data_IF_783118323729
#
_entry.id   IF_783118323729
#
_cell.length_a   1.000
_cell.length_b   1.000
_cell.length_c   1.000
_cell.angle_alpha   90.00
_cell.angle_beta   90.00
_cell.angle_gamma   90.00
#
_symmetry.space_group_name_H-M   'P 1'
#
loop_
_entity.id
_entity.type
_entity.pdbx_description
1 polymer ?
#
# COMPACT_ATOMS: atom_id res chain seq x y z
N UNK A 1 -0.42 17.30 17.70
CA UNK A 1 -0.87 17.46 16.31
C UNK A 1 -0.78 18.54 15.59
N UNK A 2 0.19 18.78 15.08
CA UNK A 2 0.76 20.74 14.35
C UNK A 2 -0.19 20.99 13.60
N UNK A 3 0.08 22.37 12.74
CA UNK A 3 -0.79 22.81 11.27
C UNK A 3 -0.09 22.13 10.67
N UNK A 4 1.02 22.15 11.03
CA UNK A 4 2.16 21.53 9.76
C UNK A 4 1.83 19.97 9.11
N UNK A 5 1.57 19.42 10.26
CA UNK A 5 1.03 17.88 10.20
C UNK A 5 0.30 18.04 9.72
N UNK A 6 -1.30 18.38 9.81
CA UNK A 6 -2.55 18.67 9.22
C UNK A 6 -2.22 18.93 7.67
N UNK A 7 -1.48 19.83 7.49
CA UNK A 7 -1.18 20.12 5.68
C UNK A 7 -0.43 19.23 5.22
N UNK A 8 0.29 18.82 5.84
CA UNK A 8 1.11 17.52 4.95
C UNK A 8 0.44 16.34 4.84
N UNK A 9 -0.71 15.87 5.72
CA UNK A 9 -1.36 14.53 5.95
C UNK A 9 -2.86 15.24 4.82
N UNK A 10 -3.05 16.52 4.79
CA UNK A 10 -4.12 16.92 3.55
C UNK A 10 -3.27 16.59 2.12
N UNK A 11 -2.54 17.02 1.87
CA UNK A 11 -1.70 17.55 0.53
C UNK A 11 -1.37 15.87 0.48
N UNK A 12 -0.60 14.97 1.33
CA UNK A 12 -0.88 12.91 0.97
C UNK A 12 -2.44 12.53 0.37
N UNK A 13 -3.20 13.45 1.63
CA UNK A 13 -4.74 12.57 1.14
C UNK A 13 -5.55 13.28 -0.52
N UNK A 14 -5.55 14.41 -0.61
CA UNK A 14 -5.40 14.77 -1.82
C UNK A 14 -4.99 13.94 -3.50
N UNK A 15 -3.43 13.78 -2.60
CA UNK A 15 -2.41 13.28 -4.03
C UNK A 15 -3.16 11.77 -4.00
N UNK A 16 -3.52 11.16 -2.66
CA UNK A 16 -4.20 10.06 -2.99
C UNK A 16 -5.18 9.88 -3.54
N UNK A 17 -6.54 10.59 -3.33
CA UNK A 17 -7.47 10.72 -3.93
C UNK A 17 -7.16 11.23 -5.51
N UNK A 18 -6.47 12.01 -6.58
CA UNK A 18 -6.16 11.80 -7.14
C UNK A 18 -5.83 10.57 -8.17
N UNK A 19 -4.67 9.87 -7.04
CA UNK A 19 -4.75 8.75 -8.15
C UNK A 19 -5.76 7.70 -7.70
N UNK A 20 -6.00 7.54 -6.81
CA UNK A 20 -7.22 6.47 -6.68
C UNK A 20 -8.55 7.06 -7.96
N UNK A 21 -8.53 7.80 -8.11
CA UNK A 21 -9.69 8.79 -9.31
C UNK A 21 -8.65 7.89 -10.77
N UNK A 22 -7.40 8.30 -10.74
CA UNK A 22 -6.41 7.82 -12.39
C UNK A 22 -6.44 6.36 -12.48
N UNK A 23 -6.63 5.69 -10.99
CA UNK A 23 -6.73 4.19 -11.27
C UNK A 23 -7.97 3.46 -11.67
N UNK A 24 -9.22 4.50 -10.93
CA UNK A 24 -10.64 4.20 -11.54
C UNK A 24 -11.08 4.24 -12.45
N UNK A 25 -10.51 5.52 -13.43
CA UNK A 25 -10.43 5.69 -14.90
C UNK A 25 -9.92 4.64 -15.64
N UNK A 26 -8.99 4.53 -14.90
CA UNK A 26 -7.94 3.14 -15.92
C UNK A 26 -8.84 1.56 -15.77
N UNK A 27 -9.27 1.77 -14.79
CA UNK A 27 -9.82 0.49 -14.82
C UNK A 27 -11.71 0.19 -15.25
N UNK A 28 -12.15 1.28 -15.08
CA UNK A 28 -13.32 1.76 -16.05
C UNK A 28 -13.11 0.95 -17.28
N UNK A 29 -12.13 1.58 -18.08
CA UNK A 29 -11.91 1.07 -19.27
C UNK A 29 -11.12 -0.26 -19.40
N UNK A 30 -10.31 -0.88 -19.18
CA UNK A 30 -9.13 -2.06 -19.31
C UNK A 30 -9.89 -2.48 -18.15
N UNK A 31 -10.79 -2.30 -17.15
CA UNK A 31 -10.94 -3.52 -16.31
C UNK A 31 -9.82 -4.78 -15.81
N UNK A 32 -8.71 -4.12 -15.27
CA UNK A 32 -7.75 -4.80 -14.90
C UNK A 32 -7.70 -4.78 -13.47
N UNK A 33 -7.08 -6.29 -13.14
CA UNK A 33 -7.46 -6.21 -11.59
C UNK A 33 -6.11 -5.51 -10.79
N UNK A 34 -5.13 -5.03 -11.21
CA UNK A 34 -3.85 -4.21 -10.87
C UNK A 34 -4.41 -2.94 -10.07
N UNK A 35 -5.35 -2.44 -11.19
CA UNK A 35 -6.04 -0.92 -10.50
C UNK A 35 -6.88 -1.11 -9.49
N UNK A 36 -7.27 -2.03 -9.00
CA UNK A 36 -8.16 -2.30 -7.88
C UNK A 36 -7.41 -2.53 -6.42
N UNK A 37 -5.84 -3.32 -6.70
CA UNK A 37 -5.49 -3.10 -5.91
C UNK A 37 -4.30 -1.94 -5.55
N UNK A 38 -4.43 -1.25 -6.62
CA UNK A 38 -3.72 -0.03 -6.28
C UNK A 38 -4.64 1.03 -5.41
N UNK A 39 -5.66 1.06 -6.32
CA UNK A 39 -7.32 1.91 -5.53
C UNK A 39 -7.03 1.34 -4.15
N UNK A 40 -6.93 0.21 -3.76
CA UNK A 40 -7.23 0.14 -2.17
C UNK A 40 -6.46 0.73 -1.59
N UNK A 41 -4.83 0.70 -1.73
CA UNK A 41 -3.84 0.97 -1.28
C UNK A 41 -4.13 2.46 -0.61
N UNK A 42 -4.75 3.01 -2.16
CA UNK A 42 -4.78 4.87 -1.93
C UNK A 42 -6.07 5.07 -1.35
N UNK A 43 -7.00 4.62 -1.46
CA UNK A 43 -8.36 4.95 -0.67
C UNK A 43 -7.83 4.59 0.69
N UNK A 44 -7.07 3.76 1.20
CA UNK A 44 -7.14 3.25 2.58
C UNK A 44 -6.15 4.66 3.18
N UNK A 45 -4.79 4.57 2.11
CA UNK A 45 -4.15 6.02 2.46
C UNK A 45 -5.22 7.76 3.08
N UNK A 46 -5.89 7.81 1.83
CA UNK A 46 -6.86 8.86 2.08
C UNK A 46 -7.43 9.06 3.18
N UNK A 47 -8.28 7.58 3.51
CA UNK A 47 -9.05 7.36 4.78
C UNK A 47 -8.42 7.71 5.98
N UNK A 48 -7.27 6.85 6.03
CA UNK A 48 -6.27 6.99 6.92
C UNK A 48 -5.51 8.49 7.28
N UNK A 49 -4.91 9.51 6.32
CA UNK A 49 -4.71 10.94 6.23
C UNK A 49 -6.03 11.92 7.04
N UNK A 50 -7.15 11.56 6.26
CA UNK A 50 -8.83 12.39 6.93
C UNK A 50 -8.74 11.78 8.56
N UNK A 51 -8.92 10.55 8.64
CA UNK A 51 -9.13 9.73 10.50
C UNK A 51 -7.71 10.85 11.35
N UNK A 52 -6.64 10.81 10.57
CA UNK A 52 -5.38 11.57 11.65
C UNK A 52 -5.74 12.87 11.94
N UNK A 53 -6.51 13.59 10.19
CA UNK A 53 -6.70 15.35 10.83
C UNK A 53 -7.56 15.27 11.84
N UNK A 54 -8.37 14.68 11.54
CA UNK A 54 -9.64 14.94 13.24
C UNK A 54 -9.38 14.28 14.31
N UNK A 55 -8.69 13.07 14.26
CA UNK A 55 -8.89 12.26 15.61
C UNK A 55 -7.15 12.32 15.86
N UNK A 56 -6.06 12.61 15.44
CA UNK A 56 -5.04 13.12 15.70
C UNK A 56 -3.86 11.34 15.86
N UNK A 57 -2.60 11.82 16.33
CA UNK A 57 -2.13 10.98 16.14
C UNK A 57 -2.10 9.32 17.18
N UNK A 58 -3.22 9.68 18.11
CA UNK A 58 -3.47 8.59 19.08
C UNK A 58 -4.55 7.60 18.30
N UNK A 59 -5.46 7.67 17.09
CA UNK A 59 -5.57 6.93 15.94
C UNK A 59 -4.20 5.88 15.67
N UNK A 60 -3.67 5.91 15.58
CA UNK A 60 -2.66 5.02 15.04
C UNK A 60 -1.90 4.09 16.24
N UNK A 61 -2.19 3.78 17.08
CA UNK A 61 -2.36 2.96 18.65
C UNK A 61 -3.31 1.71 18.63
N UNK A 62 -3.99 2.29 17.71
CA UNK A 62 -5.80 1.63 18.18
C UNK A 62 -5.65 0.15 16.53
N UNK A 63 -5.48 -1.21 17.21
CA UNK A 63 -5.22 -2.47 16.59
C UNK A 63 -5.96 -2.34 15.02
N UNK A 64 -7.29 -1.81 15.32
CA UNK A 64 -8.18 -2.03 13.55
C UNK A 64 -7.44 -0.89 12.64
N UNK A 65 -6.97 0.44 13.29
CA UNK A 65 -6.14 1.62 12.27
C UNK A 65 -4.69 0.79 12.12
N UNK A 66 -4.35 0.12 12.60
CA UNK A 66 -2.82 -0.56 11.93
C UNK A 66 -3.35 -1.60 11.03
N UNK A 67 -4.12 -2.46 11.05
CA UNK A 67 -5.20 -3.66 10.07
C UNK A 67 -5.22 -3.15 9.16
N UNK A 68 -6.17 -1.97 9.11
CA UNK A 68 -7.05 -1.46 7.78
C UNK A 68 -5.17 -0.26 6.75
N UNK A 69 -4.53 -0.08 7.69
CA UNK A 69 -3.15 0.28 7.30
C UNK A 69 -2.49 -0.68 6.77
N UNK A 70 -2.64 -1.75 6.98
CA UNK A 70 -2.25 -3.04 6.41
C UNK A 70 -2.07 -3.41 4.71
N UNK A 71 -3.40 -2.78 4.18
CA UNK A 71 -3.63 -2.40 3.43
C UNK A 71 -3.23 -1.76 1.78
N UNK A 72 -2.25 -0.49 2.75
CA UNK A 72 -1.41 0.48 2.03
C UNK A 72 -0.41 -0.10 1.17
N UNK A 73 0.48 -1.14 1.87
CA UNK A 73 1.72 -1.44 1.44
C UNK A 73 0.88 -2.67 0.52
N UNK A 74 0.26 -3.65 1.39
CA UNK A 74 -0.25 -5.23 0.80
C UNK A 74 -0.99 -4.66 -1.01
N UNK A 75 -1.79 -3.76 -0.78
CA UNK A 75 -2.38 -3.60 -1.91
C UNK A 75 -1.55 -2.65 -2.69
N UNK A 76 -0.61 -2.18 -2.50
CA UNK A 76 0.11 -1.47 -3.76
C UNK A 76 1.00 -2.52 -4.64
N UNK A 77 1.91 -3.55 -3.08
CA UNK A 77 2.94 -4.49 -3.44
C UNK A 77 1.74 -5.54 -4.74
N UNK A 78 0.86 -5.56 -4.01
CA UNK A 78 0.01 -6.79 -4.93
C UNK A 78 -0.99 -5.96 -6.49
N UNK A 79 -0.82 -4.62 -6.68
CA UNK A 79 -0.79 -4.42 -7.74
C UNK A 79 0.47 -4.63 -8.91
N UNK A 80 1.55 -4.46 -8.15
CA UNK A 80 2.77 -4.27 -9.06
C UNK A 80 3.29 -5.58 -9.45
N UNK A 81 2.94 -6.85 -8.38
CA UNK A 81 3.12 -8.53 -8.59
C UNK A 81 2.15 -8.77 -9.50
N UNK A 82 1.05 -8.30 -9.76
CA UNK A 82 -0.23 -8.62 -10.41
C UNK A 82 0.17 -8.13 -11.91
N UNK A 83 0.44 -7.05 -12.10
CA UNK A 83 0.91 -6.19 -13.40
C UNK A 83 2.21 -6.51 -14.01
N UNK A 84 3.18 -6.48 -13.19
CA UNK A 84 4.51 -6.78 -13.89
C UNK A 84 5.70 -8.04 -13.90
N UNK A 85 4.95 -8.94 -13.13
CA UNK A 85 4.87 -10.31 -12.11
C UNK A 85 4.15 -11.18 -12.16
N UNK A 86 3.49 -11.23 -13.62
CA UNK A 86 2.15 -11.99 -13.08
C UNK A 86 2.03 -13.72 -13.21
N UNK A 87 3.04 -14.31 -13.50
CA UNK A 87 4.07 -15.69 -12.89
C UNK A 87 3.55 -15.83 -11.23
N UNK A 88 3.52 -14.96 -11.03
CA UNK A 88 3.95 -15.11 -8.95
C UNK A 88 2.52 -14.69 -8.45
N UNK A 89 1.66 -13.73 -9.38
CA UNK A 89 0.59 -13.14 -8.57
C UNK A 89 -0.32 -14.09 -7.83
N UNK A 90 -0.23 -15.50 -7.78
CA UNK A 90 -1.44 -16.18 -7.40
C UNK A 90 -0.29 -16.84 -5.80
N UNK A 91 0.74 -16.68 -5.95
CA UNK A 91 1.61 -16.69 -4.56
C UNK A 91 1.65 -15.58 -4.03
N UNK A 92 1.59 -14.48 -4.68
CA UNK A 92 1.15 -13.16 -4.01
C UNK A 92 0.22 -12.96 -3.23
N UNK A 93 -0.90 -13.22 -4.03
CA UNK A 93 -2.09 -12.63 -3.34
C UNK A 93 -2.15 -13.82 -2.26
N UNK A 94 -1.87 -15.53 -2.00
CA UNK A 94 -1.79 -15.78 -0.68
C UNK A 94 -0.87 -15.17 -0.02
N UNK A 95 0.16 -15.00 0.15
CA UNK A 95 0.96 -14.16 0.87
C UNK A 95 0.53 -13.40 1.68
N UNK A 96 -0.36 -11.96 0.55
CA UNK A 96 -0.72 -10.60 1.33
C UNK A 96 -2.36 -11.10 1.85
N UNK A 97 -2.78 -12.08 1.37
CA UNK A 97 -4.01 -12.88 2.25
C UNK A 97 -4.10 -13.29 3.67
N UNK A 98 -2.56 -14.11 3.71
CA UNK A 98 -1.90 -14.72 4.85
C UNK A 98 -1.99 -13.82 5.95
N UNK A 99 -0.90 -12.88 5.37
CA UNK A 99 -0.23 -11.73 5.53
C UNK A 99 -1.70 -10.38 6.61
N UNK A 100 -2.24 -10.33 5.88
CA UNK A 100 -3.42 -9.13 6.05
C UNK A 100 -4.10 -10.20 7.53
N UNK A 101 -4.51 -11.24 7.49
CA UNK A 101 -5.04 -12.29 8.60
C UNK A 101 -4.43 -12.47 9.61
N UNK A 102 -3.03 -12.34 9.40
CA UNK A 102 -1.98 -12.44 10.93
C UNK A 102 -2.19 -11.20 11.27
N UNK A 103 -1.42 -10.18 10.64
CA UNK A 103 -1.34 -9.11 11.69
C UNK A 103 -3.03 -8.60 12.09
N UNK A 104 -3.94 -8.78 11.48
CA UNK A 104 -5.29 -8.68 11.97
C UNK A 104 -6.03 -9.43 13.41
N UNK A 105 -5.26 -10.43 13.43
CA UNK A 105 -5.22 -11.65 14.40
C UNK A 105 -4.36 -11.32 15.50
N UNK A 106 -3.07 -10.61 15.44
CA UNK A 106 -1.90 -10.96 16.07
C UNK A 106 -2.43 -9.40 16.84
N UNK A 107 -2.66 -8.37 15.71
CA UNK A 107 -2.49 -6.90 16.39
C UNK A 107 -4.33 -7.08 17.26
N UNK A 108 -5.00 -7.41 16.95
CA UNK A 108 -6.54 -7.58 17.72
C UNK A 108 -6.55 -7.97 18.72
N UNK A 109 -6.37 -9.35 19.13
CA UNK A 109 -5.91 -10.00 20.72
C UNK A 109 -4.68 -9.95 20.72
N UNK A 110 -3.71 -9.04 20.70
CA UNK A 110 -2.55 -8.10 21.37
C UNK A 110 -1.42 -9.90 22.00
N UNK A 111 -1.38 -10.59 20.64
CA UNK A 111 -0.18 -11.50 20.73
C UNK A 111 1.28 -10.81 20.20
N UNK A 112 2.34 -11.56 21.11
CA UNK A 112 3.23 -11.70 21.09
C UNK A 112 4.02 -11.55 19.72
N UNK A 113 3.17 -12.75 18.56
CA UNK A 113 3.58 -12.56 17.42
C UNK A 113 3.31 -11.63 16.66
N UNK A 114 2.83 -10.18 16.97
CA UNK A 114 2.79 -9.35 16.46
C UNK A 114 3.93 -9.02 15.95
N UNK A 115 4.99 -8.52 16.59
CA UNK A 115 6.13 -8.14 15.96
C UNK A 115 7.18 -8.79 15.16
N UNK A 116 6.51 -10.26 14.56
CA UNK A 116 7.05 -10.52 13.71
C UNK A 116 6.27 -10.56 12.48
N UNK A 117 4.68 -10.80 12.76
CA UNK A 117 3.96 -10.66 12.08
C UNK A 117 4.02 -9.36 10.91
N UNK A 118 3.50 -8.27 11.58
CA UNK A 118 3.84 -7.45 10.50
C UNK A 118 5.05 -6.62 9.92
N UNK A 119 6.45 -6.42 11.15
CA UNK A 119 7.56 -6.88 9.61
C UNK A 119 7.93 -7.08 8.84
N UNK A 120 7.58 -8.42 8.93
CA UNK A 120 7.41 -9.54 8.17
C UNK A 120 6.75 -9.35 6.42
N UNK A 121 5.58 -9.25 6.51
CA UNK A 121 4.68 -8.95 5.52
C UNK A 121 4.73 -7.74 5.24
N UNK A 122 4.80 -5.83 5.86
CA UNK A 122 5.62 -5.30 5.75
C UNK A 122 6.77 -4.85 4.94
N UNK A 123 7.42 -5.41 5.37
CA UNK A 123 8.96 -5.65 4.67
C UNK A 123 9.29 -6.18 3.58
N UNK A 124 8.62 -7.91 3.21
CA UNK A 124 8.19 -8.11 2.09
C UNK A 124 7.79 -7.07 0.96
N UNK A 125 6.00 -6.39 1.31
CA UNK A 125 5.51 -5.35 0.28
C UNK A 125 6.62 -4.22 0.46
N UNK A 126 7.34 -3.81 1.26
CA UNK A 126 8.12 -2.85 0.98
C UNK A 126 9.39 -2.59 0.23
N UNK A 127 9.90 -3.78 0.12
CA UNK A 127 10.79 -4.62 -0.55
C UNK A 127 10.35 -4.84 -2.09
N UNK A 128 9.18 -5.17 -2.10
CA UNK A 128 8.30 -5.02 -4.16
C UNK A 128 8.64 -3.98 -4.40
N UNK A 129 7.46 -2.66 -3.27
CA UNK A 129 7.51 -1.47 -3.53
C UNK A 129 8.63 -0.70 -4.05
N UNK A 130 9.82 -0.56 -3.36
CA UNK A 130 11.08 -0.16 -3.62
C UNK A 130 11.56 -0.81 -5.20
N UNK A 131 11.88 -2.06 -4.93
CA UNK A 131 13.16 -3.03 -5.39
C UNK A 131 12.08 -3.17 -7.04
N UNK A 132 10.69 -3.53 -7.21
CA UNK A 132 10.09 -3.99 -8.14
C UNK A 132 10.46 -3.26 -9.33
N UNK A 133 10.21 -1.85 -9.10
CA UNK A 133 10.13 -0.39 -10.02
C UNK A 133 12.05 -0.43 -10.79
N UNK A 134 12.40 -0.56 -9.77
CA UNK A 134 13.96 -0.50 -9.75
C UNK A 134 14.37 -1.46 -10.65
N UNK A 135 14.43 -2.67 -10.30
CA UNK A 135 14.37 -3.83 -11.29
C UNK A 135 14.24 -3.81 -12.41
N UNK A 136 12.89 -3.47 -13.37
CA UNK A 136 12.72 -3.50 -14.16
C UNK A 136 12.93 -2.37 -14.99
N UNK A 137 13.45 -1.57 -14.36
CA UNK A 137 14.11 0.02 -14.99
C UNK A 137 15.63 -0.38 -15.57
N UNK A 138 16.40 -0.53 -14.31
CA UNK A 138 17.36 -0.38 -14.05
C UNK A 138 18.45 -2.36 -14.49
N UNK A 139 17.36 -3.26 -14.46
CA UNK A 139 17.98 -4.50 -14.66
C UNK A 139 17.40 -5.04 -16.16
N UNK A 140 16.49 -5.31 -16.23
CA UNK A 140 15.86 -5.83 -17.93
C UNK A 140 15.26 -4.55 -18.90
N UNK A 141 15.47 -3.21 -18.09
CA UNK A 141 14.80 -2.05 -19.02
C UNK A 141 13.76 -2.34 -19.63
N UNK A 142 12.45 -3.13 -19.62
CA UNK A 142 11.28 -3.39 -19.90
C UNK A 142 9.99 -2.08 -19.88
N UNK A 143 10.35 -1.29 -19.04
CA UNK A 143 9.74 -0.81 -17.74
C UNK A 143 10.04 0.79 -18.48
N UNK A 144 8.98 1.63 -18.91
CA UNK A 144 8.89 3.40 -19.33
C UNK A 144 9.67 4.16 -18.03
N UNK A 145 10.43 4.70 -19.04
CA UNK A 145 11.11 5.98 -18.41
C UNK A 145 10.22 6.72 -16.84
N UNK A 146 11.14 6.98 -16.29
CA UNK A 146 10.70 7.50 -14.97
C UNK A 146 9.86 6.10 -14.07
N UNK A 147 9.54 5.24 -14.62
CA UNK A 147 8.97 4.21 -13.57
C UNK A 147 9.73 3.74 -12.33
N UNK A 148 11.16 3.79 -12.56
CA UNK A 148 11.86 3.79 -10.99
C UNK A 148 11.90 4.53 -10.28
N UNK A 149 11.37 5.71 -10.50
CA UNK A 149 10.96 7.05 -9.60
C UNK A 149 9.96 6.22 -8.65
N UNK A 150 9.23 5.48 -9.40
CA UNK A 150 7.94 4.97 -7.76
C UNK A 150 8.45 4.22 -6.77
N UNK A 151 9.98 3.53 -6.99
CA UNK A 151 10.64 2.74 -6.05
C UNK A 151 11.03 3.74 -5.12
N UNK A 152 11.27 4.62 -5.44
CA UNK A 152 12.32 6.05 -4.53
C UNK A 152 11.24 7.39 -3.98
N UNK A 153 10.19 6.67 -4.08
CA UNK A 153 8.71 7.73 -3.43
C UNK A 153 9.12 8.97 -4.60
N UNK A 154 8.50 8.82 -6.06
CA UNK A 154 8.89 10.03 -7.08
C UNK A 154 7.46 9.26 -7.66
#
# INVERSE_FOLDING_TARGET
MGMFDRIILLLTGLTAAYIAWRFYTRYSKEKKLYDVYYMMGFIVLLVSGLLLIFGGWGLLDKAYVLTVATLIPLGISMGLMNQFMPQYKKAYSWFALVGLLAIAVTSITGMAFKSIAVPLFHGVAGLIIFGLPLYLCLVTKTAPKGFGMVGIGG
#
